data_IF_411721537759
#
_entry.id   IF_411721537759
#
_cell.length_a   1.000
_cell.length_b   1.000
_cell.length_c   1.000
_cell.angle_alpha   90.00
_cell.angle_beta   90.00
_cell.angle_gamma   90.00
#
_symmetry.space_group_name_H-M   'P 1'
#
loop_
_entity.id
_entity.type
_entity.pdbx_description
1 polymer ?
#
# COMPACT_ATOMS: atom_id res chain seq x y z
N UNK A 1 -9.54 0.77 12.81
CA UNK A 1 -8.24 0.14 12.85
C UNK A 1 -7.28 0.95 12.19
N UNK A 2 -6.16 1.01 12.20
CA UNK A 2 -5.40 2.08 11.35
C UNK A 2 -4.58 0.54 10.61
N UNK A 3 -3.88 0.48 9.52
CA UNK A 3 -3.33 0.16 8.19
C UNK A 3 -2.45 0.67 7.83
N UNK A 4 -0.55 0.14 7.29
CA UNK A 4 -0.39 1.07 6.55
C UNK A 4 0.37 -0.23 6.26
N UNK A 5 0.55 -0.07 4.41
CA UNK A 5 1.44 -1.10 3.55
C UNK A 5 1.96 -0.66 3.10
N UNK A 6 3.51 -1.53 3.48
CA UNK A 6 4.53 -0.66 2.97
C UNK A 6 5.02 -1.53 1.25
N UNK A 7 4.80 -0.65 0.31
CA UNK A 7 5.41 -1.58 -1.13
C UNK A 7 7.08 -1.46 -1.41
N UNK A 8 7.31 -2.66 -0.92
CA UNK A 8 8.62 -2.80 -1.05
C UNK A 8 9.37 -3.02 -2.93
N UNK A 9 8.56 -2.73 -3.68
CA UNK A 9 8.83 -3.22 -4.85
C UNK A 9 9.73 -2.19 -5.80
N UNK A 10 11.11 -2.72 -6.49
CA UNK A 10 11.89 -1.35 -6.61
C UNK A 10 11.19 -0.73 -7.44
N UNK A 11 10.47 -0.71 -8.03
CA UNK A 11 8.91 0.18 -9.48
C UNK A 11 8.20 0.60 -8.62
N UNK A 12 8.04 1.36 -9.11
CA UNK A 12 6.75 2.50 -9.01
C UNK A 12 5.16 1.67 -10.22
N UNK A 13 4.25 1.90 -10.09
CA UNK A 13 3.26 1.62 -10.61
C UNK A 13 3.60 0.30 -11.01
N UNK A 14 3.61 -0.97 -10.13
CA UNK A 14 4.02 -2.13 -9.95
C UNK A 14 2.67 -2.47 -9.64
N UNK A 15 3.30 -4.60 -9.63
CA UNK A 15 1.63 -5.53 -9.45
C UNK A 15 1.71 -5.42 -8.23
N UNK A 16 2.66 -5.20 -7.04
CA UNK A 16 2.58 -4.88 -5.63
C UNK A 16 2.17 -3.61 -5.36
N UNK A 17 1.95 -2.95 -6.15
CA UNK A 17 1.45 -1.67 -5.28
C UNK A 17 -0.27 -1.62 -5.86
N UNK A 18 -0.34 -2.38 -7.18
CA UNK A 18 -1.70 -2.61 -7.40
C UNK A 18 -2.49 -3.74 -6.58
N UNK A 19 -1.50 -4.52 -5.95
CA UNK A 19 -2.42 -5.93 -5.00
C UNK A 19 -2.85 -5.27 -3.58
N UNK A 20 -1.63 -4.53 -3.14
CA UNK A 20 -1.70 -3.36 -1.89
C UNK A 20 -2.80 -2.98 -2.55
N UNK A 21 -3.41 -1.88 -3.06
CA UNK A 21 -4.08 -0.84 -3.45
C UNK A 21 -5.50 -1.88 -3.21
N UNK A 22 -5.81 -3.28 -3.87
CA UNK A 22 -6.58 -4.30 -3.83
C UNK A 22 -7.19 -4.39 -2.31
N UNK A 23 -5.85 -4.70 -1.50
CA UNK A 23 -6.46 -5.41 0.26
C UNK A 23 -7.06 -4.24 0.92
N UNK A 24 -6.40 -2.98 0.58
CA UNK A 24 -6.63 -2.09 1.41
C UNK A 24 -7.50 -1.63 1.03
N UNK A 25 -8.38 -1.31 -0.60
CA UNK A 25 -9.92 -0.77 -0.40
C UNK A 25 -11.29 -1.44 0.33
N UNK A 26 -11.20 -2.86 0.76
CA UNK A 26 -12.16 -3.30 1.68
C UNK A 26 -12.00 -3.28 2.85
N UNK A 27 -10.90 -3.02 3.64
CA UNK A 27 -10.38 -2.78 4.87
C UNK A 27 -10.89 -1.49 5.23
N UNK A 28 -10.27 -0.15 3.88
CA UNK A 28 -11.25 0.88 4.00
C UNK A 28 -12.96 1.10 4.08
N UNK A 29 -13.16 0.35 3.34
CA UNK A 29 -14.78 -0.55 3.15
C UNK A 29 -15.56 -0.62 4.67
N UNK A 30 -14.51 -1.27 5.27
CA UNK A 30 -14.87 -2.04 6.77
C UNK A 30 -14.78 -0.56 7.84
N UNK A 31 -14.02 0.58 8.01
CA UNK A 31 -14.02 1.69 8.42
C UNK A 31 -12.83 1.15 9.44
N UNK A 32 -11.12 0.81 8.18
CA UNK A 32 -10.12 0.88 9.00
C UNK A 32 -9.81 2.58 7.78
N UNK A 33 -8.92 3.08 8.68
CA UNK A 33 -7.74 4.14 8.22
C UNK A 33 -6.58 3.46 7.50
N UNK A 34 -6.49 3.63 6.13
CA UNK A 34 -5.55 3.00 5.28
C UNK A 34 -4.16 3.63 4.75
N UNK A 35 -3.20 3.72 4.85
CA UNK A 35 -1.86 4.42 4.47
C UNK A 35 -1.70 3.40 3.35
N UNK A 36 -0.81 3.96 2.20
CA UNK A 36 0.30 3.24 1.19
C UNK A 36 1.48 3.58 1.16
N UNK A 37 2.56 3.30 1.65
CA UNK A 37 4.08 3.56 1.75
C UNK A 37 4.52 2.98 0.70
N UNK A 38 5.26 3.66 -0.47
CA UNK A 38 6.13 3.16 -1.52
C UNK A 38 7.73 3.77 -1.37
N UNK A 39 8.21 2.26 -1.37
CA UNK A 39 9.43 2.32 -0.64
C UNK A 39 10.43 2.20 -2.74
N UNK A 40 9.88 2.41 -3.72
CA UNK A 40 10.10 2.82 -5.17
C UNK A 40 11.09 3.77 -5.24
N UNK A 41 12.61 3.97 -4.98
CA UNK A 41 13.00 4.97 -4.94
C UNK A 41 13.20 6.15 -3.99
N UNK A 42 13.28 5.50 -2.67
CA UNK A 42 13.42 6.08 -1.42
C UNK A 42 15.14 5.87 -1.17
N UNK A 43 15.77 6.54 -0.34
CA UNK A 43 16.67 5.99 0.11
C UNK A 43 16.73 5.57 1.73
N UNK A 44 16.65 4.44 2.19
CA UNK A 44 16.60 3.57 3.33
C UNK A 44 17.38 3.00 3.87
#
# INVERSE_FOLDING_TARGET
MKVVAFCGSARKNGNTELLLNTVLKPLAEAGAETELVELAGTHI
#
